data_IF_948166408075
#
_entry.id   IF_948166408075
#
_cell.length_a   1.000
_cell.length_b   1.000
_cell.length_c   1.000
_cell.angle_alpha   90.00
_cell.angle_beta   90.00
_cell.angle_gamma   90.00
#
_symmetry.space_group_name_H-M   'P 1'
#
loop_
_entity.id
_entity.type
_entity.pdbx_description
1 polymer ?
#
# COMPACT_ATOMS: atom_id res chain seq x y z
N UNK A 1 -1.36 -28.34 15.91
CA UNK A 1 -0.95 -26.77 17.04
C UNK A 1 -0.82 -26.11 15.79
N UNK A 2 -1.12 -24.68 15.95
CA UNK A 2 -0.52 -23.60 15.36
C UNK A 2 0.55 -23.06 16.05
N UNK A 3 1.72 -23.73 15.35
CA UNK A 3 3.09 -22.50 15.43
C UNK A 3 2.62 -21.01 15.81
N UNK A 4 2.68 -19.99 16.88
CA UNK A 4 2.35 -19.12 17.00
C UNK A 4 3.79 -18.71 16.91
N UNK A 5 4.40 -18.74 15.36
CA UNK A 5 5.79 -18.01 15.30
C UNK A 5 5.87 -16.41 15.90
N UNK A 6 6.94 -16.25 16.81
CA UNK A 6 6.98 -14.71 17.57
C UNK A 6 6.84 -14.02 16.37
N UNK A 7 6.24 -12.80 16.45
CA UNK A 7 6.56 -11.32 15.49
C UNK A 7 7.79 -11.13 14.98
N UNK A 8 8.23 -11.09 13.84
CA UNK A 8 9.56 -10.62 13.14
C UNK A 8 9.46 -9.13 13.35
N UNK A 9 10.58 -8.57 13.29
CA UNK A 9 10.97 -7.32 13.05
C UNK A 9 9.95 -6.61 12.28
N UNK A 10 9.95 -7.14 10.90
CA UNK A 10 9.19 -6.68 9.80
C UNK A 10 7.64 -6.37 10.21
N UNK A 11 7.29 -7.34 10.72
CA UNK A 11 5.32 -8.02 11.32
C UNK A 11 4.91 -6.43 11.80
N UNK A 12 6.33 -6.37 13.59
CA UNK A 12 6.09 -5.32 14.44
C UNK A 12 6.17 -4.19 14.09
N UNK A 13 7.23 -3.66 13.18
CA UNK A 13 7.05 -2.53 12.71
C UNK A 13 6.08 -2.14 11.83
N UNK A 14 5.16 -3.04 11.24
CA UNK A 14 4.37 -2.97 10.00
C UNK A 14 3.07 -3.12 10.59
N UNK A 15 2.73 -4.06 11.58
CA UNK A 15 1.52 -3.72 12.65
C UNK A 15 1.36 -2.46 13.18
N UNK A 16 2.17 -1.72 13.63
CA UNK A 16 2.16 -0.22 14.41
C UNK A 16 2.48 0.72 13.23
N UNK A 17 2.83 0.84 12.36
CA UNK A 17 2.56 1.41 11.36
C UNK A 17 1.40 1.68 11.15
N UNK A 18 0.78 0.53 10.27
CA UNK A 18 -0.89 0.52 10.03
C UNK A 18 -1.55 0.94 10.89
N UNK A 19 -1.51 1.75 12.27
CA UNK A 19 -2.46 2.05 13.34
C UNK A 19 -1.99 3.51 13.03
N UNK A 20 -0.95 3.60 12.65
CA UNK A 20 -1.16 5.55 12.44
C UNK A 20 -1.40 5.80 11.29
N UNK A 21 -1.51 7.04 11.67
CA UNK A 21 -3.06 7.97 10.31
C UNK A 21 -2.06 8.55 9.59
N UNK A 22 -1.09 9.36 10.20
CA UNK A 22 -0.10 10.39 9.56
C UNK A 22 1.62 9.79 9.42
N UNK A 23 1.38 8.85 9.49
CA UNK A 23 3.11 8.61 9.57
C UNK A 23 3.85 8.40 10.75
N UNK A 24 4.84 7.92 10.97
CA UNK A 24 5.76 8.15 12.03
C UNK A 24 6.99 8.73 12.09
N UNK A 25 7.55 9.34 12.98
CA UNK A 25 8.91 10.17 12.86
C UNK A 25 9.96 8.39 13.05
N UNK A 26 10.70 8.48 11.79
CA UNK A 26 11.80 7.41 12.12
C UNK A 26 12.43 7.40 13.32
N UNK A 27 12.98 8.39 14.01
CA UNK A 27 13.41 8.38 15.46
C UNK A 27 12.86 7.40 16.39
N UNK A 28 11.35 7.56 16.70
CA UNK A 28 10.07 7.03 17.25
C UNK A 28 10.11 5.68 16.63
N UNK A 29 10.55 5.19 15.67
CA UNK A 29 10.51 3.71 15.05
C UNK A 29 11.61 3.14 16.00
N UNK A 30 13.44 3.96 15.42
CA UNK A 30 14.20 3.27 16.11
C UNK A 30 13.80 3.64 17.93
N UNK A 31 13.55 4.01 18.24
CA UNK A 31 13.47 4.21 20.22
C UNK A 31 12.41 2.87 20.51
N UNK A 32 11.12 2.54 19.63
CA UNK A 32 10.11 1.57 19.83
C UNK A 32 10.96 0.08 19.51
N UNK A 33 12.12 0.20 18.11
CA UNK A 33 12.84 -1.00 18.25
C UNK A 33 13.95 -1.63 19.45
N UNK A 34 14.51 -0.03 20.10
CA UNK A 34 15.53 -0.38 20.81
C UNK A 34 14.73 -1.01 22.12
N UNK A 35 13.62 -0.16 22.69
CA UNK A 35 12.70 -0.87 23.39
C UNK A 35 12.35 -2.48 23.61
N UNK A 36 12.25 -3.00 22.77
CA UNK A 36 12.01 -4.37 21.81
C UNK A 36 13.55 -5.11 22.25
N UNK A 37 14.17 -4.42 22.40
CA UNK A 37 15.80 -5.44 22.58
C UNK A 37 16.45 -5.34 21.03
N UNK A 38 15.67 -4.79 20.22
CA UNK A 38 16.55 -4.81 18.93
C UNK A 38 17.24 -4.12 18.66
N UNK A 39 18.24 -3.65 17.78
CA UNK A 39 19.41 -3.00 17.31
C UNK A 39 18.88 -2.07 16.40
N UNK A 40 19.10 -0.80 16.13
CA UNK A 40 19.08 0.45 15.08
C UNK A 40 18.84 -0.22 13.88
N UNK A 41 20.53 -1.18 13.62
CA UNK A 41 20.44 -1.63 12.62
C UNK A 41 19.77 -2.54 11.53
N UNK A 42 18.88 -3.88 12.76
CA UNK A 42 17.80 -4.31 12.65
C UNK A 42 16.73 -3.64 11.95
N UNK A 43 16.69 -2.57 12.64
CA UNK A 43 15.46 -2.01 12.59
C UNK A 43 15.55 -1.16 11.40
N UNK A 44 16.77 -0.50 10.83
CA UNK A 44 17.18 -0.13 9.49
C UNK A 44 16.68 -1.45 8.28
N UNK A 45 17.16 -2.25 8.42
CA UNK A 45 17.21 -3.20 7.80
C UNK A 45 15.83 -3.89 7.39
N UNK A 46 15.07 -3.64 8.33
CA UNK A 46 13.37 -3.86 8.58
C UNK A 46 12.60 -3.12 7.56
N UNK A 47 13.27 -1.56 7.54
CA UNK A 47 12.14 -0.86 7.37
C UNK A 47 13.32 -0.67 5.47
N UNK A 48 14.06 -1.07 5.05
CA UNK A 48 14.84 -1.22 3.92
C UNK A 48 13.82 -2.44 3.34
N UNK A 49 13.49 -3.47 3.75
CA UNK A 49 12.80 -4.62 3.52
C UNK A 49 10.81 -4.06 3.07
N UNK A 50 10.73 -3.06 4.02
CA UNK A 50 8.93 -2.93 3.92
C UNK A 50 9.40 -1.55 2.53
N UNK A 51 10.16 -1.07 2.53
CA UNK A 51 10.44 -0.11 1.65
C UNK A 51 10.13 -0.76 0.17
N UNK A 52 10.82 -1.82 0.24
CA UNK A 52 11.78 -2.75 -1.01
C UNK A 52 9.89 -3.31 -1.55
N UNK A 53 9.49 -3.63 -0.52
CA UNK A 53 8.12 -4.22 -0.57
C UNK A 53 6.83 -3.21 -1.10
N UNK A 54 7.27 -1.96 -1.07
CA UNK A 54 6.58 -0.95 -1.62
C UNK A 54 5.35 -0.50 -0.35
N UNK A 55 5.46 -0.98 0.33
CA UNK A 55 4.60 -1.02 1.59
C UNK A 55 4.65 0.57 2.29
N UNK A 56 6.02 0.83 2.58
CA UNK A 56 6.05 2.12 2.98
C UNK A 56 6.78 3.26 2.12
N UNK A 57 6.63 4.39 2.71
CA UNK A 57 7.67 5.53 1.92
C UNK A 57 8.41 6.52 2.79
N UNK A 58 8.93 6.82 2.82
CA UNK A 58 9.87 8.39 3.45
C UNK A 58 9.80 9.32 2.84
N UNK A 59 8.96 10.65 3.80
CA UNK A 59 9.08 11.92 3.84
C UNK A 59 9.32 12.77 4.58
N UNK A 60 9.52 14.15 4.17
CA UNK A 60 9.86 15.03 5.39
C UNK A 60 8.65 15.85 6.19
N UNK A 61 8.68 15.64 7.37
CA UNK A 61 7.80 16.74 8.28
C UNK A 61 7.41 18.03 7.96
N UNK A 62 7.19 18.85 8.30
CA UNK A 62 7.04 20.66 8.15
C UNK A 62 8.68 20.88 8.83
N UNK A 63 8.97 20.01 9.85
CA UNK A 63 10.23 20.57 10.50
C UNK A 63 11.53 19.98 9.68
N UNK A 64 11.38 19.18 9.00
CA UNK A 64 12.44 18.62 8.21
C UNK A 64 12.99 17.37 8.75
N UNK A 65 11.97 16.57 9.76
CA UNK A 65 12.27 15.39 10.26
C UNK A 65 11.52 14.35 9.61
N UNK A 66 12.74 13.24 8.96
CA UNK A 66 11.87 12.02 8.43
C UNK A 66 10.82 11.22 8.70
N UNK A 67 10.09 11.35 8.22
CA UNK A 67 8.93 10.37 8.79
C UNK A 67 8.41 9.45 7.67
N UNK A 68 7.90 8.35 8.50
CA UNK A 68 7.71 6.87 7.91
C UNK A 68 6.55 6.73 7.66
N UNK A 69 5.47 6.59 6.32
CA UNK A 69 4.57 6.49 6.21
C UNK A 69 4.22 5.01 5.46
N UNK A 70 3.05 4.62 5.67
CA UNK A 70 2.35 3.50 4.93
C UNK A 70 2.07 3.78 3.59
N UNK A 71 2.60 3.31 2.62
CA UNK A 71 2.08 3.59 0.95
C UNK A 71 0.38 3.44 0.97
N UNK A 72 -0.38 3.93 0.87
CA UNK A 72 -1.52 3.57 0.05
C UNK A 72 -1.33 3.09 -0.93
N UNK A 73 -0.38 1.84 -1.62
CA UNK A 73 0.05 0.88 -2.10
C UNK A 73 -1.06 1.48 -3.90
N UNK A 74 -2.27 1.43 -3.28
CA UNK A 74 -3.61 1.28 -4.16
C UNK A 74 -4.08 2.86 -3.74
N UNK A 75 -3.97 3.95 -4.51
CA UNK A 75 -5.00 5.17 -4.47
C UNK A 75 -6.35 4.50 -4.77
N UNK A 76 -7.57 5.06 -3.73
CA UNK A 76 -8.80 4.60 -4.02
C UNK A 76 -9.42 4.24 -5.55
N UNK A 77 -8.67 4.73 -6.41
CA UNK A 77 -9.01 4.59 -8.08
C UNK A 77 -8.86 2.84 -7.97
N UNK A 78 -7.69 2.45 -8.12
CA UNK A 78 -7.21 0.95 -7.88
C UNK A 78 -8.14 -0.21 -7.21
N UNK A 79 -8.10 0.57 -5.75
CA UNK A 79 -8.69 -0.62 -4.92
C UNK A 79 -10.38 -0.84 -5.27
N UNK A 80 -11.09 0.65 -6.50
CA UNK A 80 -12.10 0.43 -6.63
C UNK A 80 -12.06 0.10 -7.84
N UNK A 81 -10.82 -0.69 -8.55
CA UNK A 81 -10.55 -0.99 -10.27
C UNK A 81 -11.26 -2.49 -10.17
N UNK A 82 -12.53 -2.75 -10.67
CA UNK A 82 -13.57 -3.80 -10.88
C UNK A 82 -12.32 -5.15 -11.34
N UNK A 83 -11.16 -5.17 -11.90
CA UNK A 83 -10.46 -6.34 -12.50
C UNK A 83 -9.64 -6.91 -11.45
N UNK A 84 -9.47 -5.95 -10.26
CA UNK A 84 -8.39 -6.76 -9.17
C UNK A 84 -9.63 -7.83 -8.68
N UNK A 85 -10.69 -7.99 -8.82
CA UNK A 85 -11.73 -8.61 -7.56
C UNK A 85 -12.46 -9.78 -8.86
N UNK A 86 -11.85 -9.61 -10.31
CA UNK A 86 -12.96 -10.48 -11.37
C UNK A 86 -12.37 -11.67 -11.03
N UNK A 87 -14.01 -12.89 -10.89
CA UNK A 87 -13.07 -14.31 -11.03
C UNK A 87 -13.17 -14.40 -12.17
N UNK A 88 -13.51 -14.10 -13.28
CA UNK A 88 -13.25 -13.93 -14.60
C UNK A 88 -12.23 -13.78 -15.42
N UNK A 89 -11.18 -13.29 -14.30
CA UNK A 89 -10.28 -11.90 -15.17
C UNK A 89 -9.00 -13.19 -16.28
N UNK A 90 -9.02 -14.39 -15.49
CA UNK A 90 -7.57 -15.27 -16.55
C UNK A 90 -8.81 -15.71 -17.49
N UNK A 91 -9.81 -15.34 -17.77
CA UNK A 91 -10.65 -16.12 -19.20
C UNK A 91 -11.33 -14.65 -20.16
N UNK A 92 -10.57 -13.28 -19.53
CA UNK A 92 -11.56 -11.95 -19.99
C UNK A 92 -10.33 -11.56 -21.18
N UNK A 93 -10.76 -11.30 -22.21
CA UNK A 93 -9.69 -10.66 -23.39
C UNK A 93 -10.71 -10.44 -24.37
N UNK A 94 -9.78 -9.63 -25.04
CA UNK A 94 -10.19 -8.74 -26.18
C UNK A 94 -10.94 -9.17 -26.67
N UNK A 95 -12.34 -9.24 -27.66
CA UNK A 95 -12.78 -9.88 -28.89
C UNK A 95 -13.24 -11.28 -28.23
N UNK A 96 -13.20 -11.54 -26.77
CA UNK A 96 -14.27 -12.69 -26.22
C UNK A 96 -15.27 -12.90 -26.32
N UNK A 97 -15.95 -14.15 -26.49
CA UNK A 97 -17.42 -14.23 -26.89
C UNK A 97 -18.19 -14.39 -25.59
N UNK A 98 -17.62 -14.07 -24.45
CA UNK A 98 -18.48 -14.61 -22.96
C UNK A 98 -17.55 -13.40 -22.18
N UNK A 99 -16.56 -13.42 -21.68
CA UNK A 99 -15.69 -12.70 -20.90
C UNK A 99 -14.72 -11.45 -21.82
N UNK A 100 -15.51 -10.02 -22.25
CA UNK A 100 -14.66 -9.59 -22.62
C UNK A 100 -14.44 -7.80 -22.07
N UNK A 101 -13.62 -7.55 -22.29
CA UNK A 101 -13.28 -5.93 -21.63
C UNK A 101 -14.75 -4.72 -22.20
N UNK A 102 -14.59 -5.15 -22.84
CA UNK A 102 -15.17 -4.20 -24.03
C UNK A 102 -17.26 -4.73 -23.99
N UNK A 103 -17.55 -5.45 -23.06
CA UNK A 103 -18.69 -6.03 -22.68
C UNK A 103 -19.22 -5.72 -21.50
N UNK A 104 -17.72 -5.54 -20.46
CA UNK A 104 -18.12 -5.78 -19.20
C UNK A 104 -18.61 -4.75 -18.48
N UNK A 105 -19.89 -4.96 -17.83
CA UNK A 105 -20.78 -3.69 -16.84
C UNK A 105 -20.19 -3.57 -15.36
N UNK A 106 -19.34 -4.20 -14.93
CA UNK A 106 -18.37 -3.89 -14.03
C UNK A 106 -17.79 -2.62 -14.57
N UNK A 107 -16.62 -2.83 -15.51
CA UNK A 107 -15.61 -1.80 -16.20
C UNK A 107 -16.26 -0.36 -16.59
N UNK A 108 -17.75 -0.70 -17.08
CA UNK A 108 -18.75 0.40 -17.73
C UNK A 108 -19.26 1.42 -16.45
N UNK A 109 -19.11 0.69 -15.53
CA UNK A 109 -20.07 1.19 -14.22
C UNK A 109 -18.79 1.89 -13.54
N UNK A 110 -17.78 1.28 -13.23
CA UNK A 110 -16.93 2.04 -12.67
C UNK A 110 -16.11 3.07 -13.57
N UNK A 111 -15.63 2.94 -15.06
CA UNK A 111 -16.03 4.06 -15.71
C UNK A 111 -16.49 5.29 -15.48
N UNK A 112 -18.16 5.35 -15.44
CA UNK A 112 -18.86 6.32 -15.19
C UNK A 112 -18.53 7.28 -13.82
N UNK A 113 -18.25 6.10 -12.78
CA UNK A 113 -18.13 6.53 -11.41
C UNK A 113 -16.35 7.48 -11.58
N UNK A 114 -15.84 7.03 -12.15
CA UNK A 114 -14.32 7.47 -12.53
C UNK A 114 -14.51 8.95 -13.50
N UNK A 115 -15.16 8.83 -13.74
CA UNK A 115 -15.64 9.87 -14.98
C UNK A 115 -16.31 11.30 -14.06
N UNK A 116 -17.26 10.86 -13.49
CA UNK A 116 -18.07 11.51 -12.91
C UNK A 116 -18.16 12.69 -11.78
N UNK A 117 -17.09 11.54 -10.83
CA UNK A 117 -15.79 12.29 -9.72
C UNK A 117 -15.26 12.87 -10.28
N UNK A 118 -14.41 14.19 -10.76
CA UNK A 118 -13.50 14.53 -10.90
C UNK A 118 -12.00 14.26 -9.73
N UNK A 119 -11.69 12.85 -9.92
CA UNK A 119 -10.57 12.67 -9.25
C UNK A 119 -9.21 13.03 -10.22
N UNK A 120 -9.12 14.60 -9.38
CA UNK A 120 -8.10 15.07 -9.87
C UNK A 120 -6.51 14.51 -9.81
N UNK A 121 -5.71 13.82 -10.98
CA UNK A 121 -5.01 12.76 -10.80
C UNK A 121 -4.06 14.06 -10.87
N UNK A 122 -2.79 14.52 -10.32
CA UNK A 122 -1.73 15.32 -10.35
C UNK A 122 -1.53 14.63 -11.78
N UNK A 123 -1.10 15.87 -12.80
CA UNK A 123 -0.41 14.89 -13.91
C UNK A 123 0.50 15.11 -13.27
N UNK A 124 1.90 13.99 -13.50
CA UNK A 124 3.13 14.10 -13.79
C UNK A 124 3.72 15.04 -14.59
N UNK A 125 3.61 15.91 -14.33
CA UNK A 125 4.32 16.79 -15.96
C UNK A 125 5.79 16.04 -15.95
N UNK A 126 6.45 15.51 -17.21
CA UNK A 126 7.38 15.09 -18.23
C UNK A 126 7.85 15.89 -18.39
#
# INVERSE_FOLDING_TARGET
>A
MKEMKEPDLISIIWSYLRKQKNGVSLTEIYEMVEELGFSSREASLALETLHRLYLIEYDNDYQGKVVVKKRSIFNNALESFPCLSCEHLYECYVGGSLYAPEKCPYLDYWFRQFRYHKVKIPMIKG
#
